data_IF_523922936485
#
_entry.id   IF_523922936485
#
_cell.length_a   1.000
_cell.length_b   1.000
_cell.length_c   1.000
_cell.angle_alpha   90.00
_cell.angle_beta   90.00
_cell.angle_gamma   90.00
#
_symmetry.space_group_name_H-M   'P 1'
#
loop_
_entity.id
_entity.type
_entity.pdbx_description
1 polymer ?
#
# COMPACT_ATOMS: atom_id res chain seq x y z
N UNK A 1 13.31 3.98 28.10
CA UNK A 1 13.38 4.59 26.55
C UNK A 1 11.64 4.39 25.79
N UNK A 2 11.50 5.16 25.22
CA UNK A 2 9.94 4.92 24.54
C UNK A 2 9.97 4.19 23.15
N UNK A 3 9.46 3.20 23.37
CA UNK A 3 9.24 2.40 22.75
C UNK A 3 8.92 3.02 21.19
N UNK A 4 9.48 2.76 19.87
CA UNK A 4 9.18 3.56 18.99
C UNK A 4 7.72 2.57 17.96
N UNK A 5 6.54 3.38 17.47
CA UNK A 5 5.93 2.80 16.53
C UNK A 5 5.86 3.33 15.43
N UNK A 6 5.11 2.88 14.42
CA UNK A 6 4.90 3.37 13.04
C UNK A 6 3.39 2.83 13.04
N UNK A 7 2.41 4.03 12.32
CA UNK A 7 1.38 4.34 11.93
C UNK A 7 1.01 4.05 10.74
N UNK A 8 0.06 3.53 10.73
CA UNK A 8 -0.45 4.22 8.51
C UNK A 8 -1.86 4.21 8.74
N UNK A 9 -2.70 4.94 8.49
CA UNK A 9 -3.57 5.60 7.95
C UNK A 9 -4.36 6.14 7.08
N UNK A 10 -5.62 6.35 6.36
CA UNK A 10 -6.17 7.21 5.71
C UNK A 10 -7.69 7.78 5.70
N UNK A 11 -8.25 8.48 5.47
CA UNK A 11 -9.66 8.74 5.27
C UNK A 11 -9.91 9.55 4.02
N UNK A 12 -10.66 9.25 3.69
CA UNK A 12 -11.44 9.65 1.95
C UNK A 12 -12.65 10.45 3.00
N UNK A 13 -12.75 12.09 3.19
CA UNK A 13 -13.70 13.37 4.14
C UNK A 13 -13.27 14.00 3.33
N UNK A 14 -14.28 14.99 2.53
CA UNK A 14 -14.28 16.57 1.96
C UNK A 14 -13.35 17.20 3.08
N UNK A 15 -12.28 18.21 2.54
CA UNK A 15 -11.68 18.90 3.62
C UNK A 15 -12.05 20.16 2.66
N UNK A 16 -12.34 20.99 3.77
CA UNK A 16 -12.25 22.38 3.04
C UNK A 16 -10.83 23.29 2.65
N UNK A 17 -10.14 22.99 3.31
CA UNK A 17 -8.63 23.76 3.22
C UNK A 17 -7.46 22.68 3.57
N UNK A 18 -7.22 22.03 2.54
CA UNK A 18 -6.32 20.97 2.77
C UNK A 18 -4.76 22.20 3.10
N UNK A 19 -4.22 22.59 2.86
CA UNK A 19 -3.36 23.89 3.14
C UNK A 19 -3.35 24.12 4.52
N UNK A 20 -4.49 25.05 4.81
CA UNK A 20 -4.47 25.07 6.62
C UNK A 20 -4.11 23.47 7.30
N UNK A 21 -4.83 22.62 6.74
CA UNK A 21 -4.58 21.43 7.35
C UNK A 21 -2.94 20.88 7.23
N UNK A 22 -2.35 20.97 6.49
CA UNK A 22 -1.09 20.66 5.74
C UNK A 22 -0.32 21.12 6.83
N UNK A 23 -0.72 22.55 7.78
CA UNK A 23 0.01 23.38 7.76
C UNK A 23 0.34 22.89 9.81
N UNK A 24 -1.23 22.89 9.79
CA UNK A 24 -2.04 21.94 11.51
C UNK A 24 -0.90 21.02 11.27
N UNK A 25 -0.84 19.69 10.40
CA UNK A 25 -0.11 18.11 10.45
C UNK A 25 1.39 18.86 10.49
N UNK A 26 1.80 19.38 10.04
CA UNK A 26 3.36 19.80 9.73
C UNK A 26 3.57 20.43 11.85
N UNK A 27 3.04 21.32 11.92
CA UNK A 27 3.37 21.61 13.74
C UNK A 27 3.18 20.81 14.73
N UNK A 28 2.22 19.85 14.51
CA UNK A 28 1.68 18.58 15.11
C UNK A 28 2.50 17.82 15.24
N UNK A 29 3.35 17.26 13.64
CA UNK A 29 4.14 16.15 13.98
C UNK A 29 5.45 16.53 14.28
N UNK A 30 6.12 17.69 13.76
CA UNK A 30 7.39 18.29 14.34
C UNK A 30 7.31 18.11 15.87
N UNK A 31 6.50 19.14 16.50
CA UNK A 31 6.24 19.13 18.02
C UNK A 31 6.21 17.51 18.75
N UNK A 32 5.49 16.28 18.21
CA UNK A 32 5.50 15.37 18.48
C UNK A 32 7.14 14.02 18.24
N UNK A 33 7.91 14.66 17.07
CA UNK A 33 9.19 14.38 16.91
C UNK A 33 8.88 13.09 16.17
N UNK A 34 7.61 13.12 15.11
CA UNK A 34 7.13 12.07 14.44
C UNK A 34 7.60 12.76 12.69
N UNK A 35 8.40 11.23 12.31
CA UNK A 35 9.19 10.98 10.71
C UNK A 35 7.84 10.42 10.00
N UNK A 36 7.88 10.60 8.51
CA UNK A 36 7.06 9.95 7.80
C UNK A 36 6.47 10.76 6.65
N UNK A 37 5.03 10.20 5.84
CA UNK A 37 4.72 10.81 4.95
C UNK A 37 3.19 11.30 5.52
N UNK A 38 3.02 12.23 4.58
CA UNK A 38 1.42 12.24 4.52
C UNK A 38 1.09 13.28 3.19
N UNK A 39 0.13 12.72 2.75
CA UNK A 39 -0.74 13.47 1.52
C UNK A 39 -1.91 13.52 2.09
N UNK A 40 -2.51 15.28 1.12
CA UNK A 40 -3.88 15.54 1.54
C UNK A 40 -4.22 15.93 0.23
N UNK A 41 -5.47 16.10 0.15
CA UNK A 41 -6.00 17.16 -0.97
C UNK A 41 -7.38 17.55 -0.60
N UNK A 42 -8.33 17.64 -1.97
CA UNK A 42 -9.90 18.36 -0.78
C UNK A 42 -10.14 17.23 -0.56
N UNK A 43 -9.72 15.51 -1.39
CA UNK A 43 -10.76 14.44 -0.40
C UNK A 43 -10.53 14.16 0.49
N UNK A 44 -9.46 14.06 1.08
CA UNK A 44 -9.20 13.51 2.28
C UNK A 44 -7.49 14.12 3.23
N UNK A 45 -6.92 12.25 3.42
CA UNK A 45 -5.33 12.75 4.35
C UNK A 45 -5.11 11.12 4.50
N UNK A 46 -4.15 10.62 3.78
CA UNK A 46 -2.85 9.60 3.53
C UNK A 46 -1.80 9.65 4.39
N UNK A 47 -1.21 8.59 5.06
CA UNK A 47 -0.26 8.76 6.06
C UNK A 47 0.42 7.96 6.40
N UNK A 48 2.08 8.08 6.37
CA UNK A 48 2.27 6.32 7.37
C UNK A 48 3.35 7.73 8.22
N UNK A 49 3.12 7.51 9.56
CA UNK A 49 4.27 7.99 10.36
C UNK A 49 4.94 7.25 11.47
N UNK A 50 6.44 7.43 11.43
CA UNK A 50 6.77 6.95 12.92
C UNK A 50 7.55 7.87 13.88
N UNK A 51 8.02 7.28 14.85
CA UNK A 51 8.19 7.78 16.24
C UNK A 51 8.27 7.70 17.76
N UNK A 52 8.04 8.08 18.51
CA UNK A 52 7.55 7.86 19.87
C UNK A 52 6.73 7.35 20.05
N UNK A 53 6.30 6.13 20.55
CA UNK A 53 4.61 5.76 20.86
C UNK A 53 4.11 6.62 21.74
N UNK A 54 4.80 7.72 22.68
CA UNK A 54 3.77 8.91 23.23
C UNK A 54 3.79 9.54 22.30
N UNK A 55 4.29 10.12 21.09
CA UNK A 55 4.16 11.09 20.45
C UNK A 55 2.98 10.65 19.48
N UNK A 56 3.05 9.37 18.87
CA UNK A 56 2.28 8.55 18.16
C UNK A 56 0.69 8.52 18.68
N UNK A 57 0.62 7.98 20.01
CA UNK A 57 -0.59 8.02 21.16
C UNK A 57 -1.12 9.40 20.34
N UNK A 58 -0.11 10.73 20.85
CA UNK A 58 -0.90 11.81 21.00
C UNK A 58 -1.14 12.56 19.98
N UNK A 59 -0.36 12.23 18.71
CA UNK A 59 -1.20 12.20 17.60
C UNK A 59 -2.54 11.76 16.88
N UNK A 60 -2.78 10.43 17.19
CA UNK A 60 -3.93 9.51 17.12
C UNK A 60 -4.96 10.43 17.92
N UNK A 61 -4.74 10.96 19.02
CA UNK A 61 -5.91 12.19 19.95
C UNK A 61 -6.17 13.29 19.50
N UNK A 62 -5.52 14.22 18.90
CA UNK A 62 -5.25 14.97 18.21
C UNK A 62 -6.22 14.82 16.81
N UNK A 63 -5.89 13.89 16.33
CA UNK A 63 -6.85 13.35 15.10
C UNK A 63 -8.36 13.46 15.35
N UNK A 64 -8.52 12.77 16.39
CA UNK A 64 -9.89 12.11 16.85
C UNK A 64 -10.64 13.37 17.41
N UNK A 65 -9.90 14.13 17.47
CA UNK A 65 -10.05 15.62 17.89
C UNK A 65 -10.97 16.36 17.08
N UNK A 66 -10.46 16.28 15.73
CA UNK A 66 -10.83 16.93 14.39
C UNK A 66 -12.26 15.80 14.07
N UNK A 67 -13.13 16.69 13.91
CA UNK A 67 -14.50 16.10 12.73
C UNK A 67 -14.06 15.00 12.03
N UNK A 68 -13.96 15.86 10.99
CA UNK A 68 -13.35 14.94 9.68
C UNK A 68 -12.54 13.42 9.85
N UNK A 69 -11.63 13.49 10.97
CA UNK A 69 -10.70 12.54 11.11
C UNK A 69 -10.70 11.44 12.40
N UNK A 70 -12.14 11.81 13.00
CA UNK A 70 -12.50 11.08 14.58
C UNK A 70 -12.72 9.64 14.19
N UNK A 71 -13.59 9.01 13.17
CA UNK A 71 -13.25 7.43 13.01
C UNK A 71 -12.52 6.96 12.31
N UNK A 72 -11.06 8.07 11.85
CA UNK A 72 -10.09 7.40 10.92
C UNK A 72 -9.09 6.11 11.89
N UNK A 73 -9.18 5.34 10.76
CA UNK A 73 -8.44 3.68 11.54
C UNK A 73 -7.12 3.40 11.38
N UNK A 74 -6.21 3.49 12.51
CA UNK A 74 -5.02 3.56 12.36
C UNK A 74 -4.43 2.23 12.77
N UNK A 75 -3.69 1.62 11.67
CA UNK A 75 -2.40 0.28 11.35
C UNK A 75 -1.35 0.20 12.43
N UNK A 76 -0.72 -0.35 12.75
CA UNK A 76 0.27 -0.31 13.68
C UNK A 76 1.24 -0.89 12.96
N UNK A 77 2.51 -0.79 13.28
CA UNK A 77 3.84 -1.73 12.96
C UNK A 77 4.81 -1.06 14.07
N UNK A 78 5.76 -2.35 13.77
CA UNK A 78 6.69 -2.27 14.57
C UNK A 78 7.56 -1.30 14.02
N UNK A 79 8.59 -0.35 14.53
CA UNK A 79 9.58 0.72 14.26
C UNK A 79 10.19 1.90 15.12
N UNK A 80 11.28 3.02 14.52
CA UNK A 80 11.54 4.17 15.58
C UNK A 80 11.52 4.99 15.12
N UNK A 81 10.83 5.45 14.07
CA UNK A 81 10.75 7.04 13.23
C UNK A 81 11.72 7.02 11.99
N UNK A 82 13.22 6.49 11.90
CA UNK A 82 14.09 6.53 11.35
C UNK A 82 14.18 5.61 10.11
N UNK A 83 12.92 4.43 10.00
CA UNK A 83 12.89 4.31 8.86
C UNK A 83 12.13 5.03 7.78
N UNK A 84 12.16 6.50 7.81
CA UNK A 84 11.52 7.28 7.36
C UNK A 84 12.80 8.53 7.35
N UNK A 85 13.51 8.91 6.56
CA UNK A 85 14.40 10.16 6.40
C UNK A 85 14.24 11.57 7.20
N UNK A 86 12.73 11.66 6.65
CA UNK A 86 11.85 12.69 6.88
C UNK A 86 10.97 13.11 7.06
N UNK A 87 10.23 13.94 8.09
CA UNK A 87 9.11 14.12 8.00
C UNK A 87 8.49 15.16 6.63
N UNK A 88 7.53 14.61 5.14
CA UNK A 88 7.24 15.27 4.32
C UNK A 88 5.68 15.28 4.29
N UNK A 89 5.09 16.69 4.21
CA UNK A 89 3.48 16.88 4.06
C UNK A 89 3.45 17.99 2.46
N UNK A 90 2.52 16.91 1.78
CA UNK A 90 2.24 17.65 0.68
C UNK A 90 0.71 17.49 0.35
N UNK A 91 0.43 18.46 -0.08
CA UNK A 91 -0.76 18.83 -0.63
C UNK A 91 -1.03 18.59 -2.09
N UNK A 92 -2.09 17.75 -2.89
CA UNK A 92 -2.35 16.71 -4.12
C UNK A 92 -3.73 16.90 -4.40
N UNK A 93 -3.67 16.52 -5.95
CA UNK A 93 -4.79 16.60 -6.51
C UNK A 93 -5.59 15.33 -5.62
N UNK A 94 -4.91 14.40 -5.89
CA UNK A 94 -4.99 13.13 -5.22
C UNK A 94 -4.70 12.49 -3.82
N UNK A 95 -5.02 11.65 -2.76
CA UNK A 95 -4.15 11.35 -1.44
C UNK A 95 -3.73 10.08 -2.07
N UNK A 96 -3.76 9.47 -3.18
CA UNK A 96 -3.58 8.21 -3.86
C UNK A 96 -3.36 8.67 -5.46
N UNK A 97 -2.84 8.77 -5.91
CA UNK A 97 -2.40 9.07 -7.25
C UNK A 97 -2.86 7.87 -8.63
N UNK A 98 -4.16 7.96 -8.81
CA UNK A 98 -4.61 6.99 -10.32
C UNK A 98 -4.94 8.34 -11.40
N UNK A 99 -4.12 9.22 -10.94
CA UNK A 99 -4.21 10.68 -12.63
C UNK A 99 -5.59 10.74 -13.05
N UNK A 100 -7.22 10.28 -12.25
CA UNK A 100 -8.41 10.68 -12.77
C UNK A 100 -9.24 11.35 -11.27
N UNK A 101 -8.53 12.57 -10.54
CA UNK A 101 -8.97 13.10 -10.04
C UNK A 101 -10.20 14.19 -9.93
N UNK A 102 -11.21 13.35 -11.34
CA UNK A 102 -12.94 14.00 -11.70
C UNK A 102 -13.17 12.73 -11.69
N UNK A 103 -13.01 11.87 -11.93
CA UNK A 103 -13.83 10.39 -11.92
C UNK A 103 -13.94 10.25 -10.36
N UNK A 104 -12.68 10.55 -9.47
CA UNK A 104 -13.80 10.52 -7.69
C UNK A 104 -14.10 11.61 -7.21
N UNK A 105 -15.66 11.05 -6.53
CA UNK A 105 -16.11 11.47 -5.44
C UNK A 105 -16.27 11.34 -4.24
N UNK A 106 -16.02 11.96 -3.13
CA UNK A 106 -16.18 12.11 -2.18
C UNK A 106 -17.21 13.20 -1.16
N UNK A 107 -17.73 11.62 -0.23
CA UNK A 107 -18.32 12.35 0.58
C UNK A 107 -18.11 11.99 2.12
N UNK A 108 -19.25 12.54 3.29
CA UNK A 108 -18.55 12.13 4.70
C UNK A 108 -18.43 11.03 4.89
N UNK A 109 -18.66 10.08 3.55
CA UNK A 109 -19.26 8.07 4.23
C UNK A 109 -17.15 7.72 3.31
N UNK A 110 -16.87 8.94 2.35
CA UNK A 110 -15.93 8.07 1.48
C UNK A 110 -16.06 8.19 0.50
N UNK A 111 -15.48 7.59 -0.64
CA UNK A 111 -15.70 7.45 -1.76
C UNK A 111 -17.05 6.76 -2.07
N UNK A 112 -17.56 7.98 -3.01
CA UNK A 112 -18.89 7.35 -3.57
C UNK A 112 -18.90 6.65 -4.82
N UNK A 113 -19.69 5.52 -5.01
CA UNK A 113 -19.48 4.36 -5.94
C UNK A 113 -18.55 3.14 -6.01
N UNK A 114 -17.75 3.02 -4.96
CA UNK A 114 -16.95 1.89 -4.50
C UNK A 114 -17.29 0.74 -4.95
N UNK A 115 -16.21 0.01 -4.26
CA UNK A 115 -16.76 -1.88 -4.51
C UNK A 115 -17.02 -1.85 -3.33
N UNK A 116 -17.85 -2.87 -2.49
CA UNK A 116 -18.10 -3.41 -1.43
C UNK A 116 -17.06 -4.10 -0.39
N UNK A 117 -17.23 -3.25 1.08
CA UNK A 117 -15.84 -3.84 1.85
C UNK A 117 -16.51 -5.23 2.23
N UNK A 118 -15.30 -6.11 2.05
CA UNK A 118 -15.19 -7.30 2.85
C UNK A 118 -14.07 -7.17 3.71
N UNK A 119 -14.56 -7.72 5.10
CA UNK A 119 -13.35 -7.92 5.79
C UNK A 119 -12.89 -9.40 5.61
N UNK A 120 -11.71 -9.36 6.55
CA UNK A 120 -10.75 -10.62 6.12
C UNK A 120 -11.08 -12.05 5.86
N UNK A 121 -12.26 -12.39 6.96
CA UNK A 121 -13.04 -12.96 7.45
C UNK A 121 -14.17 -13.78 6.21
N UNK A 122 -14.88 -12.23 5.93
CA UNK A 122 -15.85 -12.45 4.72
C UNK A 122 -15.00 -12.94 3.18
N UNK A 123 -13.99 -12.45 3.28
CA UNK A 123 -12.97 -12.66 2.11
C UNK A 123 -12.82 -13.96 2.02
N UNK A 124 -12.46 -14.93 3.39
CA UNK A 124 -12.29 -15.97 3.09
C UNK A 124 -13.47 -17.05 3.01
N UNK A 125 -14.71 -16.28 3.48
CA UNK A 125 -16.20 -17.26 3.12
C UNK A 125 -16.59 -17.01 1.78
N UNK A 126 -16.14 -16.03 1.41
CA UNK A 126 -16.72 -15.35 -0.18
C UNK A 126 -15.49 -17.28 -0.98
N UNK A 127 -14.09 -17.20 -0.75
CA UNK A 127 -13.52 -18.19 -1.78
C UNK A 127 -13.69 -19.19 -0.98
N UNK A 128 -14.03 -19.74 0.24
CA UNK A 128 -14.55 -21.05 0.54
C UNK A 128 -16.31 -21.49 0.15
N UNK A 129 -17.12 -20.40 -0.21
CA UNK A 129 -18.47 -20.77 -0.90
C UNK A 129 -18.52 -20.80 -2.44
N UNK A 130 -17.42 -20.07 -2.86
CA UNK A 130 -17.32 -20.19 -4.18
C UNK A 130 -15.95 -20.23 -5.01
N UNK A 131 -14.66 -20.78 -4.51
CA UNK A 131 -13.93 -21.49 -5.09
C UNK A 131 -13.17 -20.54 -5.91
N UNK A 132 -12.73 -21.12 -7.12
CA UNK A 132 -11.51 -20.50 -8.11
C UNK A 132 -12.48 -19.63 -9.28
N UNK A 133 -13.79 -19.01 -9.00
CA UNK A 133 -14.75 -18.53 -9.41
C UNK A 133 -14.12 -16.61 -8.66
N UNK A 134 -13.63 -16.90 -7.73
CA UNK A 134 -13.35 -15.87 -6.84
C UNK A 134 -11.79 -15.20 -7.46
N UNK A 135 -11.53 -13.74 -8.17
CA UNK A 135 -10.58 -13.61 -8.63
C UNK A 135 -9.72 -12.38 -7.58
N UNK A 136 -8.67 -12.46 -7.46
CA UNK A 136 -8.03 -11.75 -6.70
C UNK A 136 -7.38 -11.11 -7.48
N UNK A 137 -7.35 -9.19 -7.52
CA UNK A 137 -6.78 -8.51 -7.99
C UNK A 137 -6.09 -7.57 -7.45
N UNK A 138 -4.43 -7.31 -7.65
CA UNK A 138 -4.02 -7.02 -7.04
C UNK A 138 -3.56 -5.22 -7.29
N UNK A 139 -4.58 -4.43 -6.68
CA UNK A 139 -3.99 -3.12 -6.61
C UNK A 139 -3.00 -2.70 -6.20
N UNK A 140 -2.07 -3.50 -6.12
CA UNK A 140 -0.30 -2.76 -5.80
C UNK A 140 0.55 -2.94 -7.28
N UNK A 141 1.63 -2.14 -7.56
CA UNK A 141 2.56 -2.13 -8.41
C UNK A 141 3.56 -3.07 -8.35
N UNK A 142 3.65 -4.01 -9.34
CA UNK A 142 4.18 -5.18 -9.74
C UNK A 142 5.32 -5.69 -8.80
N UNK A 143 6.37 -4.91 -8.43
CA UNK A 143 7.12 -5.09 -7.63
C UNK A 143 6.69 -5.53 -6.40
N UNK A 144 5.77 -4.77 -5.81
CA UNK A 144 5.32 -5.13 -4.67
C UNK A 144 4.71 -6.80 -4.30
N UNK A 145 4.23 -7.53 -5.71
CA UNK A 145 3.17 -8.56 -5.61
C UNK A 145 4.56 -9.54 -5.59
N UNK A 146 5.85 -9.32 -6.28
CA UNK A 146 7.24 -10.05 -6.47
C UNK A 146 7.48 -10.74 -5.30
N UNK A 147 7.29 -10.39 -4.18
CA UNK A 147 7.55 -10.75 -2.60
C UNK A 147 6.13 -10.95 -1.73
N UNK A 148 5.12 -11.11 -2.08
CA UNK A 148 4.16 -11.52 -1.39
C UNK A 148 2.72 -11.06 -2.24
N UNK A 149 1.79 -11.71 -2.31
CA UNK A 149 0.52 -11.80 -2.77
C UNK A 149 -0.46 -13.02 -2.66
N UNK A 150 -1.80 -12.62 -3.07
CA UNK A 150 -2.40 -13.79 -2.56
C UNK A 150 -2.30 -14.65 -3.73
N UNK A 151 -3.14 -15.70 -3.13
CA UNK A 151 -2.60 -17.02 -3.72
C UNK A 151 -3.45 -16.93 -5.22
N UNK A 152 -2.67 -17.37 -6.32
CA UNK A 152 -4.04 -16.99 -7.72
C UNK A 152 -4.34 -15.63 -8.07
N UNK A 153 -3.51 -14.46 -7.28
CA UNK A 153 -4.36 -13.22 -7.87
C UNK A 153 -3.27 -12.81 -9.22
N UNK A 154 -3.96 -11.82 -9.70
CA UNK A 154 -3.86 -11.38 -11.01
C UNK A 154 -3.15 -10.53 -10.32
N UNK A 155 -1.95 -9.91 -11.12
CA UNK A 155 -0.91 -8.98 -10.88
C UNK A 155 -0.58 -8.10 -11.83
N UNK A 156 -1.19 -7.29 -12.10
CA UNK A 156 -1.37 -6.29 -13.44
C UNK A 156 0.15 -5.78 -13.80
N UNK A 157 0.34 -5.80 -14.66
CA UNK A 157 2.11 -5.57 -15.23
C UNK A 157 2.05 -4.34 -14.87
N UNK A 158 2.28 -3.49 -14.33
CA UNK A 158 1.88 -1.55 -13.10
C UNK A 158 3.15 -1.98 -12.65
N UNK A 159 3.96 -0.38 -13.26
CA UNK A 159 4.79 0.17 -12.60
C UNK A 159 4.31 1.25 -11.32
N UNK A 160 3.78 1.80 -12.17
CA UNK A 160 2.89 2.79 -11.13
C UNK A 160 1.60 2.79 -11.36
N UNK A 161 0.82 3.65 -10.29
CA UNK A 161 -0.85 3.26 -9.92
C UNK A 161 -1.12 3.99 -10.83
N UNK A 162 -1.37 5.34 -12.18
CA UNK A 162 -1.62 5.39 -13.17
C UNK A 162 -1.67 4.54 -13.80
N UNK A 163 -0.77 3.77 -14.31
CA UNK A 163 -1.09 2.66 -15.28
C UNK A 163 -1.83 1.72 -15.33
N UNK A 164 -2.60 1.73 -14.33
CA UNK A 164 -3.73 0.54 -13.70
C UNK A 164 -4.84 1.10 -14.82
N UNK A 165 -5.45 2.97 -14.87
CA UNK A 165 -6.13 2.89 -16.20
C UNK A 165 -6.10 2.47 -17.36
N UNK A 166 -4.61 2.42 -17.67
CA UNK A 166 -4.30 2.60 -19.45
C UNK A 166 -4.35 0.90 -19.44
N UNK A 167 -4.19 -0.05 -18.47
CA UNK A 167 -4.49 -1.48 -18.52
C UNK A 167 -6.03 -2.15 -18.40
N UNK A 168 -6.66 -1.28 -17.56
CA UNK A 168 -7.90 -1.67 -17.65
C UNK A 168 -9.18 -1.10 -18.68
N UNK A 169 -8.30 0.14 -19.37
CA UNK A 169 -8.95 0.30 -20.84
C UNK A 169 -8.43 -0.62 -21.78
N UNK A 170 -7.33 -0.92 -22.02
CA UNK A 170 -6.84 -1.65 -22.55
C UNK A 170 -8.12 -3.23 -22.91
N UNK A 171 -8.42 -3.20 -22.24
CA UNK A 171 -9.86 -4.69 -22.15
C UNK A 171 -9.41 -5.88 -22.26
N UNK A 172 -7.81 -6.00 -21.58
CA UNK A 172 -7.33 -7.34 -21.58
C UNK A 172 -8.11 -8.05 -19.92
N UNK A 173 -8.76 -7.39 -19.48
CA UNK A 173 -9.26 -8.09 -18.18
C UNK A 173 -11.04 -7.93 -18.87
N UNK A 174 -11.28 -7.58 -19.39
CA UNK A 174 -12.88 -7.80 -19.99
C UNK A 174 -13.57 -9.00 -19.99
N UNK A 175 -12.67 -10.21 -19.98
CA UNK A 175 -13.59 -11.27 -19.58
C UNK A 175 -13.65 -11.54 -18.14
N UNK A 176 -13.71 -10.71 -17.30
CA UNK A 176 -13.44 -11.03 -15.84
C UNK A 176 -14.64 -9.91 -15.17
N UNK A 177 -15.28 -9.27 -16.13
CA UNK A 177 -16.25 -8.24 -15.68
C UNK A 177 -17.67 -9.31 -15.33
N UNK A 178 -17.78 -10.34 -15.36
CA UNK A 178 -18.97 -11.04 -14.63
C UNK A 178 -18.26 -11.95 -13.56
N UNK A 179 -17.48 -11.79 -12.85
CA UNK A 179 -17.08 -12.84 -12.04
C UNK A 179 -16.91 -11.87 -10.83
N UNK A 180 -16.86 -12.94 -9.40
CA UNK A 180 -15.95 -11.86 -7.96
C UNK A 180 -15.01 -11.32 -8.34
N UNK A 181 -14.87 -10.23 -8.34
CA UNK A 181 -13.40 -9.55 -7.94
C UNK A 181 -13.13 -8.61 -6.50
N UNK A 182 -12.47 -9.68 -5.68
CA UNK A 182 -11.40 -9.05 -4.48
C UNK A 182 -10.00 -8.39 -4.69
N UNK A 183 -10.53 -7.23 -4.93
CA UNK A 183 -9.36 -5.79 -5.19
C UNK A 183 -8.76 -5.84 -3.75
N UNK A 184 -7.41 -6.07 -3.73
CA UNK A 184 -6.86 -5.57 -2.24
C UNK A 184 -5.69 -5.09 -2.76
N UNK A 185 -4.83 -4.30 -2.02
CA UNK A 185 -3.30 -3.51 -1.50
C UNK A 185 -2.62 -3.48 0.35
N UNK A 186 -1.67 -2.90 -0.01
CA UNK A 186 -1.35 -2.90 1.38
C UNK A 186 -1.90 -2.57 2.60
N UNK A 187 -2.61 -1.63 2.32
CA UNK A 187 -3.42 -0.61 3.53
C UNK A 187 -5.00 -0.63 3.33
N UNK A 188 -5.31 -0.81 2.16
CA UNK A 188 -6.82 -0.20 1.40
C UNK A 188 -6.85 0.57 0.15
N UNK A 189 -6.12 1.51 0.60
CA UNK A 189 -6.08 3.36 0.06
C UNK A 189 -6.69 3.06 -1.32
N UNK A 190 -5.82 1.88 -2.03
CA UNK A 190 -5.69 1.98 -3.75
C UNK A 190 -7.15 1.51 -4.14
N UNK A 191 -7.70 0.64 -3.51
CA UNK A 191 -8.93 0.26 -3.75
C UNK A 191 -10.20 0.43 -3.53
N UNK A 192 -10.19 1.53 -2.86
CA UNK A 192 -11.26 2.79 -2.50
C UNK A 192 -11.50 3.13 -4.33
N UNK A 193 -10.24 3.60 -4.67
CA UNK A 193 -10.27 4.15 -6.29
C UNK A 193 -10.52 2.91 -7.16
N UNK A 194 -9.60 2.14 -6.75
CA UNK A 194 -9.50 0.87 -7.90
C UNK A 194 -11.00 0.51 -8.06
N UNK A 195 -11.26 0.11 -6.86
CA UNK A 195 -13.04 -0.47 -7.03
C UNK A 195 -14.02 0.24 -7.51
N UNK A 196 -13.76 1.58 -7.43
CA UNK A 196 -14.78 2.46 -8.17
C UNK A 196 -14.55 2.84 -9.71
N UNK A 197 -13.14 3.26 -10.15
CA UNK A 197 -12.78 2.52 -11.61
C UNK A 197 -13.23 1.50 -12.58
N UNK A 198 -13.12 0.33 -11.49
CA UNK A 198 -13.60 -1.30 -12.22
C UNK A 198 -14.95 -0.77 -12.72
N UNK A 199 -15.68 -0.60 -11.44
CA UNK A 199 -16.97 -0.50 -11.63
C UNK A 199 -17.53 0.41 -12.77
N UNK A 200 -16.79 1.59 -12.78
CA UNK A 200 -17.34 2.36 -14.11
C UNK A 200 -16.54 1.79 -15.19
N UNK A 201 -16.28 1.19 -15.36
CA UNK A 201 -15.74 0.27 -16.71
C UNK A 201 -16.45 -1.00 -16.99
N UNK A 202 -17.56 -1.11 -15.93
CA UNK A 202 -18.10 -2.66 -16.60
C UNK A 202 -17.85 -3.56 -15.54
N UNK A 203 -17.52 -3.65 -14.13
CA UNK A 203 -17.05 -4.92 -14.01
C UNK A 203 -18.23 -4.95 -12.78
N UNK A 204 -19.18 -6.25 -12.29
CA UNK A 204 -20.46 -5.76 -11.77
C UNK A 204 -20.12 -6.37 -10.56
N UNK A 205 -19.36 -7.38 -9.71
CA UNK A 205 -19.43 -7.83 -8.81
C UNK A 205 -18.10 -7.38 -7.91
N UNK A 206 -17.64 -6.36 -7.79
CA UNK A 206 -16.21 -5.52 -7.18
C UNK A 206 -16.11 -5.54 -5.28
N UNK A 207 -15.73 -6.26 -5.00
CA UNK A 207 -15.09 -6.25 -3.58
C UNK A 207 -13.42 -5.36 -3.51
N UNK A 208 -13.63 -5.04 -1.87
CA UNK A 208 -12.75 -4.94 -1.65
C UNK A 208 -12.10 -5.17 -0.35
N UNK A 209 -10.93 -5.95 0.11
CA UNK A 209 -10.37 -5.89 1.16
C UNK A 209 -10.24 -4.98 2.15
N UNK A 210 -11.33 -4.62 2.98
CA UNK A 210 -11.14 -3.71 4.01
C UNK A 210 -9.88 -4.08 4.80
N UNK A 211 -9.08 -3.18 5.02
CA UNK A 211 -7.94 -2.33 5.53
C UNK A 211 -6.85 -3.40 5.04
N UNK A 212 -6.69 -3.85 3.88
CA UNK A 212 -5.96 -4.63 2.89
C UNK A 212 -5.27 -5.56 3.43
N UNK A 213 -4.08 -5.76 2.72
CA UNK A 213 -3.10 -6.96 3.37
C UNK A 213 -2.85 -6.89 4.88
N UNK A 214 -2.74 -5.74 5.11
CA UNK A 214 -1.91 -5.43 6.71
C UNK A 214 -3.21 -5.93 7.76
N UNK A 215 -4.64 -6.06 7.53
CA UNK A 215 -5.45 -6.08 8.52
C UNK A 215 -5.71 -7.78 8.07
N UNK A 216 -5.77 -8.77 7.12
CA UNK A 216 -5.73 -9.85 6.70
C UNK A 216 -4.64 -11.04 7.34
N UNK A 217 -3.52 -10.31 6.66
CA UNK A 217 -2.36 -10.55 7.87
C UNK A 217 -1.89 -10.75 9.19
N UNK A 218 -2.11 -9.40 9.52
CA UNK A 218 -2.63 -9.59 11.57
C UNK A 218 -3.98 -10.71 11.37
N UNK A 219 -4.98 -11.00 11.24
CA UNK A 219 -5.71 -12.29 11.67
C UNK A 219 -5.41 -13.35 11.21
N UNK A 220 -4.77 -13.26 9.77
CA UNK A 220 -5.01 -14.96 9.20
C UNK A 220 -3.13 -15.56 9.42
N UNK A 221 -1.84 -14.45 8.79
CA UNK A 221 -0.47 -14.59 9.04
C UNK A 221 -0.74 -15.69 7.52
N UNK A 222 0.41 -16.90 7.93
CA UNK A 222 0.53 -17.61 6.65
C UNK A 222 -0.34 -18.68 6.58
N UNK A 223 -1.24 -18.82 7.32
CA UNK A 223 -2.53 -19.56 7.50
C UNK A 223 -3.23 -19.04 6.78
N UNK A 224 -3.26 -18.32 5.91
CA UNK A 224 -4.56 -17.54 5.44
C UNK A 224 -4.38 -18.14 3.05
N UNK A 225 -4.87 -17.17 2.61
CA UNK A 225 -4.90 -16.93 1.53
C UNK A 225 -3.55 -16.05 0.91
N UNK A 226 -3.27 -15.14 1.80
CA UNK A 226 -1.88 -14.64 1.39
C UNK A 226 -0.42 -15.54 1.84
N UNK A 227 0.23 -14.74 0.58
CA UNK A 227 1.34 -15.69 0.76
C UNK A 227 2.65 -14.48 0.50
N UNK A 228 3.64 -14.91 1.47
CA UNK A 228 4.92 -14.57 1.64
C UNK A 228 4.74 -12.78 2.60
N UNK A 229 5.93 -12.33 1.72
CA UNK A 229 6.47 -10.59 2.79
C UNK A 229 5.55 -9.75 2.72
N UNK A 230 4.69 -8.96 2.88
CA UNK A 230 4.19 -7.65 2.98
C UNK A 230 5.14 -6.77 2.31
N UNK A 231 5.31 -5.98 1.17
CA UNK A 231 6.00 -4.59 0.76
C UNK A 231 5.09 -3.36 1.35
N UNK A 232 6.54 -3.13 2.18
CA UNK A 232 6.42 -1.05 2.89
C UNK A 232 7.22 -0.39 2.19
N UNK A 233 6.64 0.81 2.68
CA UNK A 233 7.42 1.87 1.79
C UNK A 233 8.11 2.68 2.56
N UNK A 234 8.45 2.24 3.10
CA UNK A 234 10.53 2.97 4.26
C UNK A 234 11.09 1.65 3.84
N UNK A 235 11.95 2.51 4.87
CA UNK A 235 13.28 2.01 4.73
C UNK A 235 13.32 0.13 5.14
N UNK A 236 12.72 -0.25 5.72
CA UNK A 236 12.35 -2.20 6.21
C UNK A 236 11.91 -2.81 5.00
N UNK A 237 11.55 -1.83 3.43
CA UNK A 237 11.16 -2.52 2.35
C UNK A 237 10.18 -3.83 2.36
N UNK A 238 9.94 -4.66 3.65
CA UNK A 238 8.93 -5.74 3.96
C UNK A 238 8.86 -5.94 5.32
N UNK A 239 7.68 -6.63 5.42
CA UNK A 239 7.36 -6.73 6.87
C UNK A 239 6.65 -8.34 6.97
N UNK A 240 7.20 -9.63 7.61
CA UNK A 240 6.87 -10.49 7.53
C UNK A 240 5.37 -10.79 8.58
N UNK A 241 4.78 -11.48 8.39
CA UNK A 241 3.07 -11.15 9.44
C UNK A 241 3.88 -13.00 10.80
N UNK A 242 4.70 -13.73 10.01
CA UNK A 242 5.05 -14.49 11.29
C UNK A 242 6.74 -14.90 10.41
N UNK A 243 7.69 -15.79 10.91
CA UNK A 243 8.90 -16.48 10.70
C UNK A 243 8.97 -17.42 9.92
N UNK A 244 7.66 -17.93 9.30
CA UNK A 244 7.33 -18.75 8.61
C UNK A 244 7.00 -18.31 7.21
N UNK A 245 7.16 -17.33 6.64
CA UNK A 245 6.27 -16.53 5.34
C UNK A 245 7.03 -17.08 3.88
N UNK A 246 6.60 -17.32 3.19
CA UNK A 246 6.95 -18.11 2.06
C UNK A 246 7.96 -17.03 1.40
N UNK A 247 8.77 -17.65 0.46
CA UNK A 247 9.99 -16.46 0.04
C UNK A 247 9.79 -16.91 -1.55
N UNK A 248 8.95 -16.11 -1.90
CA UNK A 248 8.43 -15.93 -3.05
C UNK A 248 9.54 -14.95 -4.49
N UNK A 249 10.12 -13.98 -4.18
CA UNK A 249 10.71 -13.22 -4.57
C UNK A 249 11.93 -14.37 -5.13
N UNK A 250 13.05 -13.60 -6.39
CA UNK A 250 14.23 -14.36 -6.70
C UNK A 250 14.72 -13.36 -7.22
N UNK A 251 16.26 -13.57 -6.25
CA UNK A 251 17.51 -13.17 -6.65
C UNK A 251 17.80 -12.68 -8.44
N UNK A 252 17.96 -11.44 -8.53
CA UNK A 252 17.71 -11.02 -9.63
C UNK A 252 19.80 -11.59 -10.20
N UNK A 253 20.47 -11.57 -9.42
CA UNK A 253 21.94 -12.01 -10.09
C UNK A 253 22.17 -13.76 -10.25
N UNK A 254 21.75 -14.06 -9.04
CA UNK A 254 22.06 -15.92 -8.80
C UNK A 254 20.59 -16.56 -9.24
N UNK A 255 19.35 -16.29 -9.23
CA UNK A 255 18.60 -17.01 -9.42
C UNK A 255 17.99 -17.61 -8.06
N UNK A 256 18.63 -17.22 -6.83
CA UNK A 256 17.79 -18.00 -5.34
C UNK A 256 17.18 -17.42 -5.11
N UNK A 257 15.73 -17.90 -4.01
CA UNK A 257 14.90 -17.50 -3.85
C UNK A 257 15.48 -16.40 -2.59
N UNK A 258 14.63 -14.94 -2.95
CA UNK A 258 15.14 -13.35 -1.82
C UNK A 258 13.85 -12.83 -1.51
N UNK A 259 13.54 -12.01 -0.44
CA UNK A 259 12.65 -10.81 -0.31
C UNK A 259 13.39 -10.12 -0.35
N UNK A 260 15.02 -9.76 -0.17
CA UNK A 260 15.22 -8.68 -0.24
C UNK A 260 15.30 -7.62 -0.99
N UNK A 261 14.34 -6.50 -0.81
CA UNK A 261 14.92 -5.28 -1.69
C UNK A 261 16.37 -4.36 -1.32
N UNK A 262 16.50 -3.61 -2.31
CA UNK A 262 17.91 -3.16 -2.62
C UNK A 262 17.51 -1.90 -3.25
N UNK A 263 17.47 -0.45 -3.17
CA UNK A 263 17.82 0.61 -3.90
C UNK A 263 19.09 0.23 -4.72
N UNK A 264 18.97 1.01 -6.00
CA UNK A 264 20.04 1.09 -6.82
C UNK A 264 20.99 1.95 -6.51
N UNK A 265 22.37 1.63 -6.77
CA UNK A 265 23.13 3.14 -6.64
C UNK A 265 23.51 4.08 -6.87
N UNK A 266 22.90 3.92 -8.20
CA UNK A 266 22.63 5.05 -8.86
C UNK A 266 21.52 5.85 -7.86
N UNK A 267 22.01 7.04 -7.87
CA UNK A 267 21.14 8.05 -6.90
C UNK A 267 19.78 8.70 -7.46
N UNK A 268 19.75 8.71 -8.85
CA UNK A 268 18.54 9.23 -10.15
C UNK A 268 17.88 8.05 -10.33
N UNK A 269 18.15 6.76 -10.01
CA UNK A 269 17.29 5.77 -10.48
C UNK A 269 16.79 5.38 -8.63
N UNK A 270 14.84 4.98 -8.89
CA UNK A 270 13.96 4.65 -8.44
C UNK A 270 13.60 3.10 -8.44
N UNK A 271 14.30 2.69 -9.26
CA UNK A 271 14.02 0.72 -9.29
C UNK A 271 14.27 0.31 -7.65
N UNK A 272 13.89 -0.75 -7.80
CA UNK A 272 13.81 -1.81 -6.27
C UNK A 272 14.09 -2.85 -7.35
N UNK A 273 15.62 -3.30 -6.55
CA UNK A 273 16.06 -4.83 -7.15
C UNK A 273 15.92 -5.89 -6.28
N UNK A 274 15.63 -7.53 -6.35
CA UNK A 274 15.69 -8.41 -5.03
C UNK A 274 17.39 -8.82 -5.40
N UNK A 275 17.67 -9.13 -4.15
CA UNK A 275 19.09 -9.95 -4.19
C UNK A 275 19.40 -10.10 -3.09
N UNK A 276 19.70 -11.53 -2.95
CA UNK A 276 19.88 -12.53 -1.94
C UNK A 276 21.14 -12.16 -0.66
N UNK A 277 21.38 -11.84 0.29
CA UNK A 277 22.23 -11.66 1.36
C UNK A 277 23.72 -12.23 0.75
N UNK A 278 24.30 -13.40 0.28
CA UNK A 278 25.31 -13.85 -0.65
C UNK A 278 25.41 -12.75 -1.44
N UNK A 279 25.08 -12.82 -2.73
CA UNK A 279 25.57 -11.41 -3.53
C UNK A 279 25.42 -10.22 -3.35
N UNK A 280 24.51 -9.68 -2.17
CA UNK A 280 24.72 -8.81 -1.55
C UNK A 280 26.07 -8.26 -1.10
N UNK A 281 26.54 -9.16 -0.61
CA UNK A 281 28.27 -9.62 0.33
C UNK A 281 29.38 -9.33 -0.31
N UNK A 282 29.21 -9.75 -1.83
CA UNK A 282 29.90 -10.19 -2.96
C UNK A 282 30.21 -8.90 -3.90
N UNK A 283 29.30 -7.94 -3.48
CA UNK A 283 29.68 -6.70 -4.54
C UNK A 283 29.60 -5.38 -4.11
N UNK A 284 30.26 -4.70 -4.27
CA UNK A 284 30.78 -3.34 -3.56
C UNK A 284 29.32 -2.18 -4.02
N UNK A 285 28.20 -2.52 -5.41
CA UNK A 285 27.52 -1.45 -5.48
C UNK A 285 26.61 -2.25 -6.21
N UNK A 286 25.16 -2.01 -5.66
CA UNK A 286 24.04 -2.29 -5.95
C UNK A 286 23.58 -2.17 -6.99
N UNK A 287 23.63 -2.60 -8.47
CA UNK A 287 23.00 -1.76 -9.73
C UNK A 287 21.12 -3.09 -9.42
N UNK A 288 20.86 -2.01 -10.55
CA UNK A 288 18.84 -2.84 -11.10
C UNK A 288 19.71 -3.36 -12.38
N UNK A 289 18.55 -4.16 -12.61
CA UNK A 289 18.43 -4.69 -14.06
C UNK A 289 18.82 -3.41 -15.60
N UNK A 290 18.41 -2.48 -14.88
CA UNK A 290 18.29 -1.42 -16.28
C UNK A 290 19.66 -0.46 -15.99
N UNK A 291 20.03 0.10 -14.60
CA UNK A 291 21.30 0.45 -14.91
C UNK A 291 22.91 -0.49 -14.76
N UNK A 292 22.87 -1.77 -15.25
CA UNK A 292 24.07 -2.37 -14.93
C UNK A 292 24.96 -1.63 -16.18
N UNK A 293 26.14 -1.84 -15.81
CA UNK A 293 27.17 -1.53 -16.78
C UNK A 293 27.00 -1.95 -17.71
N UNK A 294 26.86 -1.67 -18.89
CA UNK A 294 27.46 -2.54 -20.35
C UNK A 294 28.45 -3.49 -19.60
N UNK A 295 28.49 -4.59 -20.05
CA UNK A 295 29.79 -5.28 -20.32
C UNK A 295 30.49 -4.75 -20.90
N UNK A 296 32.26 -4.13 -20.61
CA UNK A 296 33.36 -3.36 -21.35
C UNK A 296 33.77 -4.72 -22.06
#
# INVERSE_FOLDING_TARGET
>A
MDPGKIILFYKFTPLADADAIRLWQKTLCEALGLRGRILLSKDGINGTLGGPLSGVKKYIRAMKDFPAFRDMQYKWSEGKGHEFPRLQIRVRDEIVTFGVPHEIVVDDNGIVGGGEHLSPLQVNELVAQRGDEVVFFDGRNEYEARIGKFRNAIVPPVDTTPEFLKVLDSGIYDHLKDRPIVTYCTGGIRCEVLSLLMKNRGFNEVYQLDGGVVRYGEQFKDNGLWEGSLYVFDHRFKIDFSKDAKVLGTCHICSQPTNEYHNCSDLTCRVRTLICPPCVSDIDEIFCTVCLPSEK
#
